data_IF_370016065301
#
_entry.id   IF_370016065301
#
_cell.length_a   1.000
_cell.length_b   1.000
_cell.length_c   1.000
_cell.angle_alpha   90.00
_cell.angle_beta   90.00
_cell.angle_gamma   90.00
#
_symmetry.space_group_name_H-M   'P 1'
#
loop_
_entity.id
_entity.type
_entity.pdbx_description
1 polymer ?
#
# COMPACT_ATOMS: atom_id res chain seq x y z
N UNK A 1 -22.73 8.51 -22.01
CA UNK A 1 -21.42 8.26 -21.14
C UNK A 1 -20.18 7.80 -21.42
N UNK A 2 -19.48 9.35 -20.39
CA UNK A 2 -18.14 9.70 -20.57
C UNK A 2 -17.08 8.85 -20.67
N UNK A 3 -16.60 9.67 -21.75
CA UNK A 3 -15.06 9.04 -21.98
C UNK A 3 -14.19 8.88 -21.23
N UNK A 4 -13.32 7.45 -21.29
CA UNK A 4 -12.62 7.44 -20.00
C UNK A 4 -11.31 8.60 -19.38
N UNK A 5 -10.77 9.17 -18.70
CA UNK A 5 -10.14 10.50 -18.47
C UNK A 5 -8.72 9.32 -18.26
N UNK A 6 -7.68 9.85 -19.04
CA UNK A 6 -6.13 9.51 -19.08
C UNK A 6 -5.74 8.77 -17.84
N UNK A 7 -6.03 9.40 -16.51
CA UNK A 7 -6.30 8.72 -14.77
C UNK A 7 -6.84 7.73 -15.27
N UNK A 8 -8.27 7.33 -15.87
CA UNK A 8 -9.06 5.78 -15.22
C UNK A 8 -8.66 4.59 -16.13
N UNK A 9 -8.00 5.02 -16.92
CA UNK A 9 -7.23 4.13 -18.37
C UNK A 9 -5.65 3.68 -17.44
N UNK A 10 -5.01 4.69 -17.23
CA UNK A 10 -4.21 4.08 -15.95
C UNK A 10 -3.93 3.32 -14.81
N UNK A 11 -5.10 4.07 -14.32
CA UNK A 11 -5.52 3.36 -13.32
C UNK A 11 -6.31 1.43 -13.47
N UNK A 12 -7.12 1.46 -14.25
CA UNK A 12 -7.11 -0.16 -14.93
C UNK A 12 -5.71 -0.66 -15.18
N UNK A 13 -5.37 0.02 -16.00
CA UNK A 13 -4.07 -0.99 -16.35
C UNK A 13 -3.14 -0.97 -15.42
N UNK A 14 -2.60 -0.25 -14.62
CA UNK A 14 -1.27 -0.75 -13.07
C UNK A 14 -2.23 -1.74 -11.95
N UNK A 15 -3.82 -1.48 -12.05
CA UNK A 15 -4.77 -2.67 -11.29
C UNK A 15 -4.91 -4.11 -11.50
N UNK A 16 -4.52 -4.02 -13.26
CA UNK A 16 -4.40 -5.05 -14.08
C UNK A 16 -3.12 -5.84 -14.08
N UNK A 17 -2.47 -4.98 -14.25
CA UNK A 17 -0.82 -5.19 -13.94
C UNK A 17 -0.61 -5.64 -12.66
N UNK A 18 -0.85 -5.57 -11.44
CA UNK A 18 -0.81 -5.88 -10.27
C UNK A 18 -1.07 -7.13 -9.92
N UNK A 19 -2.77 -7.39 -10.62
CA UNK A 19 -3.56 -8.69 -10.06
C UNK A 19 -2.98 -9.63 -11.08
N UNK A 20 -2.39 -9.37 -12.14
CA UNK A 20 -1.48 -10.07 -13.02
C UNK A 20 -0.14 -10.68 -12.21
N UNK A 21 0.72 -9.79 -11.74
CA UNK A 21 1.97 -9.99 -10.61
C UNK A 21 1.42 -11.36 -9.78
N UNK A 22 0.88 -10.26 -9.05
CA UNK A 22 0.17 -11.52 -7.69
C UNK A 22 -0.26 -13.01 -8.58
N UNK A 23 -1.13 -12.85 -9.22
CA UNK A 23 -1.38 -14.25 -10.37
C UNK A 23 -0.56 -15.29 -10.70
N UNK A 24 0.52 -14.63 -10.82
CA UNK A 24 1.93 -15.09 -11.50
C UNK A 24 2.69 -15.63 -10.60
N UNK A 25 3.27 -14.79 -9.13
CA UNK A 25 3.68 -15.69 -7.67
C UNK A 25 2.93 -16.01 -6.97
N UNK A 26 1.88 -16.47 -6.74
CA UNK A 26 0.63 -16.78 -5.40
C UNK A 26 1.08 -17.97 -6.00
N UNK A 27 1.42 -19.16 -7.22
CA UNK A 27 2.12 -20.21 -7.20
C UNK A 27 3.14 -20.73 -6.99
N UNK A 28 3.85 -19.94 -6.76
CA UNK A 28 5.38 -20.08 -6.71
C UNK A 28 5.78 -19.75 -5.14
N UNK A 29 4.43 -19.92 -4.39
CA UNK A 29 4.67 -19.05 -3.10
C UNK A 29 4.34 -20.56 -1.74
N UNK A 30 5.57 -20.65 -0.98
CA UNK A 30 5.50 -21.68 -0.19
C UNK A 30 4.49 -22.74 0.25
N UNK A 31 3.70 -21.33 1.15
CA UNK A 31 2.17 -21.19 1.61
C UNK A 31 0.91 -19.93 0.74
N UNK A 32 -0.02 -21.12 0.84
CA UNK A 32 -1.52 -20.24 0.35
C UNK A 32 -2.34 -20.98 -0.56
N UNK A 33 -3.61 -20.59 -1.21
CA UNK A 33 -4.33 -21.45 -1.89
C UNK A 33 -3.91 -22.17 -3.38
N UNK A 34 -2.67 -21.70 -3.49
CA UNK A 34 -2.14 -22.14 -5.03
C UNK A 34 -0.90 -23.06 -4.42
N UNK A 35 -0.64 -23.44 -3.39
CA UNK A 35 0.72 -23.80 -2.81
C UNK A 35 0.80 -25.95 -3.78
N UNK A 36 -0.76 -25.86 -3.15
CA UNK A 36 -0.95 -27.48 -3.72
C UNK A 36 -0.42 -27.96 -5.28
N UNK A 37 -0.14 -26.61 -6.05
CA UNK A 37 0.34 -26.45 -7.25
C UNK A 37 1.73 -26.94 -7.22
N UNK A 38 2.34 -26.77 -6.40
CA UNK A 38 4.04 -27.43 -6.36
C UNK A 38 4.72 -26.59 -7.55
N UNK A 39 4.34 -25.44 -7.98
CA UNK A 39 5.05 -24.73 -9.17
C UNK A 39 6.88 -24.29 -8.98
N UNK A 40 7.08 -23.83 -7.59
CA UNK A 40 8.42 -23.70 -7.48
C UNK A 40 9.13 -24.94 -7.07
N UNK A 41 8.74 -25.98 -6.95
CA UNK A 41 9.45 -27.42 -6.76
C UNK A 41 9.89 -27.52 -8.45
N UNK A 42 8.74 -27.59 -9.44
CA UNK A 42 8.67 -27.56 -10.64
C UNK A 42 10.14 -26.89 -11.73
N UNK A 43 10.66 -26.10 -10.90
CA UNK A 43 11.06 -24.57 -11.56
C UNK A 43 12.30 -24.89 -10.86
N UNK A 44 12.62 -26.03 -9.52
CA UNK A 44 13.86 -26.24 -9.41
C UNK A 44 14.35 -25.29 -8.43
N UNK A 45 13.75 -24.19 -7.89
CA UNK A 45 13.92 -23.06 -6.94
C UNK A 45 13.87 -23.77 -5.24
N UNK A 46 15.29 -23.61 -5.28
CA UNK A 46 15.89 -23.59 -4.04
C UNK A 46 15.02 -22.48 -2.24
N UNK A 47 15.38 -23.21 -1.65
CA UNK A 47 14.04 -21.94 -0.17
C UNK A 47 15.05 -21.08 -0.24
N UNK A 48 16.21 -20.92 -0.17
CA UNK A 48 17.36 -19.46 -0.36
C UNK A 48 17.28 -18.84 -1.44
N UNK A 49 17.37 -19.41 -2.42
CA UNK A 49 16.90 -18.47 -3.95
C UNK A 49 15.50 -17.79 -3.89
N UNK A 50 14.58 -18.40 -3.27
CA UNK A 50 13.06 -18.25 -3.06
C UNK A 50 12.93 -16.90 -2.59
N UNK A 51 13.90 -16.98 -1.12
CA UNK A 51 13.88 -15.74 -0.25
C UNK A 51 14.75 -14.65 -0.36
N UNK A 52 15.96 -14.75 -1.06
CA UNK A 52 17.24 -14.14 -1.32
C UNK A 52 16.58 -12.88 -2.76
N UNK A 53 15.88 -13.00 -3.06
CA UNK A 53 15.21 -12.16 -3.96
C UNK A 53 13.60 -11.41 -3.59
N UNK A 54 13.41 -11.51 -1.98
CA UNK A 54 12.33 -11.00 -1.76
C UNK A 54 12.39 -9.29 -2.02
N UNK A 55 13.45 -8.69 -2.17
CA UNK A 55 13.74 -7.04 -2.40
C UNK A 55 13.10 -6.95 -3.69
N UNK A 56 13.10 -7.71 -4.47
CA UNK A 56 13.56 -7.64 -6.47
C UNK A 56 11.74 -7.99 -6.61
N UNK A 57 11.15 -8.85 -5.63
CA UNK A 57 9.54 -8.83 -5.50
C UNK A 57 8.47 -8.17 -5.21
N UNK A 58 9.17 -7.66 -3.67
CA UNK A 58 8.61 -6.36 -2.98
C UNK A 58 8.39 -5.16 -3.83
N UNK A 59 9.63 -5.04 -4.56
CA UNK A 59 9.55 -3.54 -5.96
C UNK A 59 8.85 -3.89 -6.91
N UNK A 60 9.09 -5.30 -7.32
CA UNK A 60 8.14 -5.36 -8.17
C UNK A 60 6.45 -5.08 -8.01
N UNK A 61 6.03 -5.21 -6.92
CA UNK A 61 4.55 -5.35 -6.61
C UNK A 61 4.48 -3.64 -6.19
N UNK A 62 5.55 -3.15 -5.07
CA UNK A 62 5.30 -1.94 -4.67
C UNK A 62 5.18 -0.77 -5.80
N UNK A 63 5.93 -0.80 -6.77
CA UNK A 63 6.45 0.37 -7.53
C UNK A 63 5.23 0.29 -8.53
N UNK A 64 4.51 -0.02 -9.23
CA UNK A 64 3.08 -0.53 -9.82
C UNK A 64 2.25 0.03 -8.76
N UNK A 65 2.02 0.06 -7.25
CA UNK A 65 1.07 0.39 -6.82
C UNK A 65 1.15 1.80 -6.22
N UNK A 66 2.66 2.30 -6.52
CA UNK A 66 3.14 3.06 -5.85
C UNK A 66 2.52 4.50 -7.17
N UNK A 67 2.71 3.78 -8.71
CA UNK A 67 2.17 4.50 -9.70
C UNK A 67 0.76 4.79 -9.30
N UNK A 68 -0.12 4.09 -9.16
CA UNK A 68 -1.63 4.12 -9.26
C UNK A 68 -1.59 5.16 -7.91
N UNK A 69 -1.11 5.26 -6.66
CA UNK A 69 -0.94 6.81 -5.92
C UNK A 69 -0.80 7.80 -6.68
N UNK A 70 0.04 7.65 -7.46
CA UNK A 70 0.65 8.85 -8.51
C UNK A 70 -0.12 9.33 -9.15
N UNK A 71 -0.92 8.34 -10.09
CA UNK A 71 -2.43 9.13 -10.77
C UNK A 71 -2.86 9.50 -10.06
N UNK A 72 -3.66 9.25 -8.95
CA UNK A 72 -4.74 9.39 -7.90
C UNK A 72 -4.56 10.99 -7.69
N UNK A 73 -2.96 11.44 -7.15
CA UNK A 73 -2.50 12.78 -6.80
C UNK A 73 -2.64 13.44 -7.95
N UNK A 74 -2.03 13.13 -9.00
CA UNK A 74 -2.07 13.80 -10.54
C UNK A 74 -3.75 14.04 -10.81
N UNK A 75 -4.55 13.11 -10.90
CA UNK A 75 -5.97 13.65 -10.90
C UNK A 75 -6.51 14.72 -9.36
N UNK A 76 -6.31 14.32 -8.17
CA UNK A 76 -6.70 15.03 -7.02
C UNK A 76 -6.33 16.18 -6.83
N UNK A 77 -4.69 16.62 -7.04
CA UNK A 77 -4.05 17.72 -6.62
C UNK A 77 -3.69 19.09 -7.97
N UNK A 78 -3.55 19.87 -7.95
CA UNK A 78 -3.29 20.59 -9.15
C UNK A 78 -1.76 20.74 -9.54
N UNK A 79 -1.36 19.89 -10.73
CA UNK A 79 -0.31 19.82 -10.70
C UNK A 79 0.04 20.55 -12.35
N UNK A 80 1.03 21.57 -13.50
CA UNK A 80 0.87 21.73 -14.55
C UNK A 80 0.99 21.02 -15.48
N UNK A 81 0.09 20.79 -16.74
CA UNK A 81 -0.70 19.44 -17.40
C UNK A 81 1.27 18.87 -17.29
N UNK A 82 2.20 19.98 -18.44
CA UNK A 82 3.63 19.32 -18.87
C UNK A 82 4.37 18.43 -17.60
N UNK A 83 4.24 19.19 -16.74
CA UNK A 83 4.71 18.12 -15.47
C UNK A 83 3.92 16.98 -15.12
N UNK A 84 2.82 17.23 -15.07
CA UNK A 84 1.67 15.53 -14.96
C UNK A 84 1.59 15.05 -15.78
N UNK A 85 2.34 15.45 -17.56
CA UNK A 85 2.49 14.35 -18.52
C UNK A 85 3.78 13.41 -18.29
N UNK A 86 5.04 14.04 -17.68
CA UNK A 86 6.17 13.67 -17.76
C UNK A 86 6.31 12.88 -16.54
N UNK A 87 5.50 13.29 -15.04
CA UNK A 87 5.53 12.23 -14.19
C UNK A 87 4.40 10.99 -14.64
N UNK A 88 3.53 11.09 -15.37
CA UNK A 88 2.96 10.10 -15.88
C UNK A 88 3.59 8.94 -16.56
N UNK A 89 4.21 9.06 -17.67
CA UNK A 89 4.77 8.47 -18.54
C UNK A 89 5.87 8.03 -18.10
N UNK A 90 6.70 8.65 -16.99
CA UNK A 90 8.29 8.07 -16.54
C UNK A 90 7.68 7.25 -15.64
N UNK A 91 6.95 7.27 -14.83
CA UNK A 91 6.32 6.28 -13.67
C UNK A 91 5.91 5.15 -14.01
N UNK A 92 5.20 5.18 -15.27
CA UNK A 92 4.32 4.21 -16.02
C UNK A 92 5.43 3.23 -16.74
N UNK A 93 6.43 3.87 -17.20
CA UNK A 93 7.99 3.04 -17.81
C UNK A 93 8.91 2.42 -16.91
N UNK A 94 8.90 3.14 -15.84
CA UNK A 94 9.42 3.15 -14.55
C UNK A 94 8.95 1.65 -13.62
N UNK A 95 7.51 1.35 -13.64
CA UNK A 95 7.14 0.12 -12.75
C UNK A 95 6.95 -0.80 -13.87
N UNK A 96 6.97 -0.68 -15.19
CA UNK A 96 6.91 -1.93 -15.70
C UNK A 96 8.25 -2.42 -15.78
N UNK A 97 9.43 -1.55 -16.01
CA UNK A 97 10.52 -1.99 -16.09
C UNK A 97 10.91 -2.70 -14.87
N UNK A 98 10.39 -2.30 -13.73
CA UNK A 98 10.83 -2.43 -12.04
C UNK A 98 10.08 -4.17 -12.02
N UNK A 99 9.00 -4.12 -12.73
CA UNK A 99 8.31 -5.15 -12.42
C UNK A 99 9.10 -6.70 -12.86
N UNK A 100 9.02 -6.13 -14.51
CA UNK A 100 9.88 -7.44 -15.31
C UNK A 100 10.82 -7.83 -15.23
N UNK A 101 12.20 -6.47 -14.84
CA UNK A 101 13.17 -6.59 -14.32
C UNK A 101 13.53 -7.37 -12.88
N UNK A 102 12.56 -6.81 -11.80
CA UNK A 102 12.61 -7.99 -10.67
C UNK A 102 12.24 -8.91 -11.00
N UNK A 103 11.10 -9.94 -11.34
CA UNK A 103 10.90 -10.71 -11.39
C UNK A 103 11.60 -11.86 -12.20
N UNK A 104 12.29 -11.10 -13.64
CA UNK A 104 12.97 -11.94 -14.10
C UNK A 104 14.00 -12.14 -13.46
N UNK A 105 14.91 -11.22 -12.42
CA UNK A 105 15.76 -11.71 -11.83
C UNK A 105 15.53 -12.35 -10.67
N UNK A 106 14.32 -12.57 -9.66
CA UNK A 106 13.70 -13.05 -9.27
C UNK A 106 13.76 -14.44 -9.36
N UNK A 107 13.31 -14.65 -10.68
CA UNK A 107 13.04 -15.92 -11.06
C UNK A 107 13.32 -16.66 -12.48
N UNK A 108 13.80 -16.10 -12.79
CA UNK A 108 14.54 -16.69 -14.42
C UNK A 108 15.88 -16.44 -14.00
N UNK A 109 16.79 -17.02 -13.17
CA UNK A 109 18.25 -17.39 -12.99
C UNK A 109 19.21 -15.89 -12.62
N UNK A 110 18.62 -14.82 -12.43
CA UNK A 110 19.21 -13.55 -11.87
C UNK A 110 20.10 -13.24 -12.89
N UNK A 111 19.81 -12.81 -14.09
CA UNK A 111 20.65 -12.31 -15.04
C UNK A 111 20.71 -10.74 -15.24
N UNK A 112 22.25 -10.40 -15.07
CA UNK A 112 22.59 -9.11 -15.03
C UNK A 112 21.30 -8.07 -15.78
N UNK A 113 20.99 -8.19 -16.86
CA UNK A 113 20.32 -7.50 -17.96
C UNK A 113 18.92 -7.33 -17.06
N UNK A 114 18.11 -8.45 -16.50
CA UNK A 114 16.89 -8.18 -15.73
C UNK A 114 17.33 -7.46 -14.76
N UNK A 115 18.06 -7.62 -13.86
CA UNK A 115 18.50 -6.73 -12.87
C UNK A 115 18.80 -4.96 -13.17
N UNK A 116 19.90 -4.86 -14.45
CA UNK A 116 19.83 -3.58 -14.69
C UNK A 116 18.71 -2.67 -15.60
N UNK A 117 17.34 -3.48 -15.84
CA UNK A 117 16.20 -3.48 -16.32
C UNK A 117 15.41 -2.79 -15.07
N UNK A 118 15.60 -3.31 -13.97
CA UNK A 118 15.40 -3.49 -12.38
C UNK A 118 15.75 -1.84 -12.03
N UNK A 119 16.81 -1.67 -12.18
CA UNK A 119 17.48 -0.53 -11.72
C UNK A 119 16.98 0.71 -12.34
N UNK A 120 17.17 0.21 -13.89
CA UNK A 120 16.80 2.04 -14.89
C UNK A 120 15.16 1.86 -14.37
N UNK A 121 14.32 1.02 -13.98
CA UNK A 121 12.69 1.18 -13.66
C UNK A 121 12.70 1.58 -11.85
N UNK A 122 13.40 1.46 -11.32
CA UNK A 122 13.66 2.60 -9.91
C UNK A 122 14.01 3.68 -9.98
N UNK A 123 15.21 4.15 -11.05
CA UNK A 123 16.12 5.45 -11.27
C UNK A 123 14.91 6.71 -11.93
N UNK A 124 13.83 5.79 -12.88
CA UNK A 124 13.12 6.51 -13.20
C UNK A 124 11.98 6.74 -12.59
N UNK A 125 11.16 5.97 -11.51
CA UNK A 125 10.34 6.22 -10.64
C UNK A 125 10.91 6.77 -9.61
N UNK A 126 11.87 7.02 -9.11
CA UNK A 126 12.86 7.91 -8.39
C UNK A 126 12.53 9.69 -8.93
N UNK A 127 13.44 9.77 -10.33
CA UNK A 127 12.98 11.00 -11.21
C UNK A 127 11.23 11.28 -11.42
N UNK A 128 10.41 10.52 -11.67
CA UNK A 128 8.92 10.63 -11.60
C UNK A 128 8.75 11.47 -10.08
N UNK A 129 9.11 10.98 -9.14
CA UNK A 129 8.81 11.74 -7.61
C UNK A 129 9.85 12.76 -7.49
N UNK A 130 10.98 12.86 -7.93
CA UNK A 130 11.58 14.35 -8.09
C UNK A 130 10.88 15.32 -8.86
N UNK A 131 10.02 15.40 -9.91
CA UNK A 131 9.35 15.99 -11.07
C UNK A 131 8.17 16.34 -9.87
N UNK A 132 7.43 15.46 -9.45
CA UNK A 132 6.19 15.65 -8.81
C UNK A 132 6.22 16.02 -7.65
N UNK A 133 7.39 16.55 -6.65
CA UNK A 133 7.68 17.26 -5.70
C UNK A 133 7.92 18.73 -6.35
N UNK A 134 8.49 18.96 -7.32
CA UNK A 134 8.51 20.16 -7.96
C UNK A 134 7.31 20.76 -8.56
N UNK A 135 6.42 19.81 -8.79
CA UNK A 135 5.14 20.00 -8.88
C UNK A 135 3.97 20.82 -8.16
N UNK A 136 4.34 20.11 -6.86
CA UNK A 136 3.45 20.22 -5.46
C UNK A 136 3.84 20.88 -4.76
N UNK A 137 4.84 21.93 -5.08
CA UNK A 137 5.28 22.49 -4.29
C UNK A 137 4.53 23.75 -3.33
N UNK A 138 3.91 23.74 -2.26
CA UNK A 138 2.50 24.03 -1.90
C UNK A 138 2.55 25.68 -1.94
N UNK A 139 3.29 26.45 -2.35
CA UNK A 139 3.51 28.45 -2.67
C UNK A 139 3.03 28.36 -4.22
N UNK A 140 2.82 27.48 -4.99
CA UNK A 140 2.39 27.52 -6.47
C UNK A 140 1.23 27.03 -6.36
N UNK A 141 0.08 27.58 -6.12
CA UNK A 141 -1.02 27.47 -6.37
C UNK A 141 -1.71 27.00 -7.28
N UNK A 142 -2.52 25.83 -7.92
CA UNK A 142 -3.10 26.03 -9.17
C UNK A 142 -4.17 27.26 -9.78
N UNK A 143 -3.84 27.76 -10.57
CA UNK A 143 -4.89 29.06 -10.90
C UNK A 143 -6.75 28.55 -10.44
N UNK A 144 -7.47 30.02 -9.95
CA UNK A 144 -8.06 29.98 -9.25
C UNK A 144 -9.53 29.44 -9.79
N UNK A 145 -9.24 28.75 -11.59
CA UNK A 145 -10.51 28.16 -12.40
C UNK A 145 -9.87 26.84 -12.17
N UNK A 146 -8.87 25.99 -11.78
CA UNK A 146 -8.58 24.63 -11.50
C UNK A 146 -9.88 24.25 -10.55
N UNK A 147 -10.37 22.96 -10.65
CA UNK A 147 -11.03 22.92 -10.14
C UNK A 147 -10.41 22.18 -8.72
N UNK A 148 -9.50 21.35 -9.17
CA UNK A 148 -8.65 20.39 -8.03
C UNK A 148 -7.93 21.50 -7.20
N UNK A 149 -8.02 23.16 -7.21
CA UNK A 149 -7.39 24.01 -6.41
C UNK A 149 -8.27 24.02 -5.05
N UNK A 150 -9.45 23.86 -4.77
CA UNK A 150 -9.78 23.06 -3.67
C UNK A 150 -9.37 22.46 -2.50
N UNK A 151 -9.43 22.92 -1.05
CA UNK A 151 -8.99 22.27 0.09
C UNK A 151 -7.96 23.00 0.93
N UNK A 152 -7.35 22.49 1.78
CA UNK A 152 -6.29 23.60 2.68
C UNK A 152 -5.08 23.62 2.26
N UNK A 153 -4.54 24.75 2.22
CA UNK A 153 -2.71 24.47 2.03
C UNK A 153 -2.21 23.75 3.26
N UNK A 154 -2.51 23.29 4.27
CA UNK A 154 -1.84 22.39 5.16
C UNK A 154 -1.88 20.71 4.18
N UNK A 155 -2.66 20.63 3.83
CA UNK A 155 -3.17 19.13 3.16
C UNK A 155 -2.26 19.33 2.17
N UNK A 156 -1.54 20.30 1.31
CA UNK A 156 -0.96 20.39 0.11
C UNK A 156 0.42 20.13 0.94
N UNK A 157 0.80 21.15 2.23
CA UNK A 157 1.89 20.81 3.30
C UNK A 157 2.18 19.44 3.15
N UNK A 158 1.22 18.72 3.84
CA UNK A 158 1.28 17.17 4.21
C UNK A 158 1.71 16.40 2.94
N UNK A 159 0.86 16.50 2.22
CA UNK A 159 1.23 15.96 0.49
C UNK A 159 2.61 15.77 0.76
N UNK A 160 3.28 17.14 0.01
CA UNK A 160 4.73 17.71 -0.46
C UNK A 160 5.64 17.46 0.49
N UNK A 161 5.30 17.37 1.94
CA UNK A 161 6.41 16.73 2.87
C UNK A 161 6.25 14.98 2.78
N UNK A 162 5.85 14.40 2.78
CA UNK A 162 5.87 13.32 2.71
C UNK A 162 5.90 12.83 1.26
N UNK A 163 5.79 13.43 -0.15
CA UNK A 163 6.76 13.12 -0.99
C UNK A 163 8.13 12.95 -0.93
N UNK A 164 8.67 14.53 -0.05
CA UNK A 164 9.88 14.64 0.23
C UNK A 164 10.93 13.66 0.72
N UNK A 165 10.09 13.22 1.71
CA UNK A 165 10.44 12.26 2.55
C UNK A 165 10.64 10.76 2.45
N UNK A 166 9.70 10.45 1.05
CA UNK A 166 9.51 9.42 0.20
C UNK A 166 11.08 9.09 -0.76
N UNK A 167 11.30 10.50 -1.36
CA UNK A 167 12.73 10.67 -1.67
C UNK A 167 13.68 9.63 -1.15
N UNK A 168 13.88 11.07 -0.18
CA UNK A 168 15.15 10.74 0.81
C UNK A 168 15.10 9.19 1.24
N UNK A 169 14.07 8.49 1.52
CA UNK A 169 14.05 7.38 2.60
C UNK A 169 14.04 6.22 0.84
N UNK A 170 14.01 6.42 0.00
CA UNK A 170 14.00 6.00 -1.27
C UNK A 170 15.76 5.77 -1.63
N UNK A 171 15.84 7.27 -1.32
CA UNK A 171 17.56 7.70 -1.58
C UNK A 171 18.51 6.30 -0.65
N UNK A 172 18.15 6.45 0.75
CA UNK A 172 18.58 5.54 2.21
C UNK A 172 18.37 3.86 1.65
N UNK A 173 17.86 3.69 0.98
CA UNK A 173 17.64 2.40 0.38
C UNK A 173 18.46 2.19 -0.62
N UNK A 174 18.36 2.76 -1.88
CA UNK A 174 19.46 2.96 -3.01
C UNK A 174 20.53 3.07 -2.46
N UNK A 175 21.06 3.62 -1.62
CA UNK A 175 22.58 3.86 -1.51
C UNK A 175 22.76 2.46 -0.58
N UNK A 176 22.01 1.78 0.11
CA UNK A 176 22.55 0.69 0.74
C UNK A 176 22.06 -0.31 -0.23
N UNK A 177 21.55 -0.77 -1.24
CA UNK A 177 21.57 -1.14 -2.53
C UNK A 177 22.61 -1.35 -3.22
N UNK A 178 23.36 -0.17 -3.26
CA UNK A 178 24.21 -0.05 -4.37
C UNK A 178 25.40 -0.52 -3.79
N UNK A 179 25.99 -1.06 -2.44
CA UNK A 179 26.83 -2.00 -1.83
C UNK A 179 26.60 -3.71 -2.21
N UNK A 180 25.43 -4.04 -2.97
CA UNK A 180 24.80 -5.31 -3.23
C UNK A 180 26.09 -5.96 -3.75
N UNK A 181 26.53 -7.44 -2.91
CA UNK A 181 27.64 -8.22 -3.84
C UNK A 181 28.80 -7.43 -4.03
N UNK A 182 29.11 -6.18 -2.42
CA UNK A 182 30.21 -5.95 -2.36
C UNK A 182 30.16 -5.17 -1.08
N UNK A 183 30.00 -6.44 -0.23
CA UNK A 183 30.17 -6.18 1.47
C UNK A 183 28.73 -6.22 1.97
N UNK A 184 27.74 -6.49 1.15
CA UNK A 184 26.22 -6.57 1.54
C UNK A 184 25.52 -7.61 0.86
N UNK A 185 24.67 -8.73 1.39
CA UNK A 185 24.05 -9.76 0.83
C UNK A 185 22.51 -9.64 1.78
N UNK A 186 21.80 -10.12 0.61
CA UNK A 186 20.54 -10.69 1.04
C UNK A 186 19.88 -11.21 2.01
N UNK A 187 19.15 -10.57 3.01
CA UNK A 187 18.80 -11.15 4.18
C UNK A 187 17.45 -11.52 4.28
N UNK A 188 16.82 -12.55 5.19
CA UNK A 188 15.55 -12.18 5.69
C UNK A 188 15.49 -11.49 6.55
N UNK A 189 14.59 -9.86 7.15
CA UNK A 189 14.05 -9.54 7.94
C UNK A 189 13.63 -10.08 9.23
N UNK A 190 12.97 -11.44 9.31
CA UNK A 190 12.33 -12.10 10.04
C UNK A 190 13.50 -12.80 10.92
N UNK A 191 14.29 -13.50 10.26
CA UNK A 191 15.79 -14.26 10.43
C UNK A 191 16.68 -12.98 11.44
N UNK A 192 16.75 -12.30 11.05
CA UNK A 192 17.49 -11.08 11.52
C UNK A 192 17.29 -10.35 12.98
N UNK A 193 16.15 -10.57 13.10
CA UNK A 193 15.64 -10.12 14.61
C UNK A 193 16.23 -10.78 15.67
N UNK A 194 17.25 -11.44 15.59
CA UNK A 194 17.65 -11.99 17.28
C UNK A 194 19.31 -11.71 16.82
N UNK A 195 19.88 -10.89 15.60
CA UNK A 195 21.15 -10.98 15.34
C UNK A 195 21.77 -9.62 15.07
N UNK A 196 22.86 -9.44 15.56
CA UNK A 196 23.78 -8.02 15.37
C UNK A 196 23.49 -7.10 14.17
N UNK A 197 23.19 -6.26 13.98
CA UNK A 197 23.07 -5.78 12.73
C UNK A 197 24.03 -5.10 12.38
N UNK A 198 24.82 -4.58 11.10
CA UNK A 198 25.35 -3.65 10.63
C UNK A 198 24.59 -2.51 9.96
N UNK A 199 25.39 -1.21 9.98
CA UNK A 199 24.67 -0.17 9.17
C UNK A 199 23.37 -0.45 8.03
N UNK A 200 24.19 -1.67 7.07
CA UNK A 200 23.26 -1.60 5.94
C UNK A 200 22.15 -2.03 6.35
N UNK A 201 22.10 -3.35 7.30
CA UNK A 201 20.73 -4.08 7.69
C UNK A 201 19.61 -2.65 8.34
N UNK A 202 20.72 -1.85 9.34
CA UNK A 202 19.65 -0.90 10.01
C UNK A 202 19.20 -0.20 9.29
N UNK A 203 19.75 0.43 7.84
CA UNK A 203 19.37 1.37 6.72
C UNK A 203 17.98 0.55 5.97
N UNK A 204 18.14 -0.51 5.89
CA UNK A 204 17.10 -1.60 5.50
C UNK A 204 15.77 -1.12 6.36
N UNK A 205 16.00 -1.64 7.48
CA UNK A 205 14.81 -1.52 8.32
C UNK A 205 14.07 -0.13 8.33
N UNK A 206 14.99 0.81 8.25
CA UNK A 206 14.70 2.43 8.35
C UNK A 206 13.79 2.11 7.07
N UNK A 207 14.46 2.16 6.17
CA UNK A 207 13.51 2.14 4.44
C UNK A 207 13.00 1.35 4.76
N UNK A 208 12.49 0.36 5.38
CA UNK A 208 11.15 -0.73 4.81
C UNK A 208 10.16 -0.20 5.93
N UNK A 209 10.41 0.23 6.99
CA UNK A 209 9.33 0.75 8.01
C UNK A 209 8.50 2.27 7.52
N UNK A 210 9.69 3.09 7.03
CA UNK A 210 9.20 4.89 6.87
C UNK A 210 8.91 4.61 5.09
N UNK A 211 8.54 3.45 4.49
CA UNK A 211 7.78 3.37 3.16
C UNK A 211 6.53 3.24 2.92
N UNK A 212 6.28 1.90 4.33
CA UNK A 212 4.88 1.46 4.02
C UNK A 212 3.82 2.71 4.69
N UNK A 213 4.32 3.67 6.06
CA UNK A 213 3.96 4.35 6.73
C UNK A 213 3.47 5.85 5.49
N UNK A 214 4.75 6.05 5.04
CA UNK A 214 4.57 7.27 3.96
C UNK A 214 3.10 7.03 2.76
N UNK A 215 3.61 5.72 2.71
CA UNK A 215 2.36 5.13 1.18
C UNK A 215 0.55 5.36 2.04
N UNK A 216 0.72 4.89 3.18
CA UNK A 216 -0.70 5.69 4.10
C UNK A 216 -0.90 6.81 4.67
N UNK A 217 0.03 7.68 4.24
CA UNK A 217 0.02 9.03 4.98
C UNK A 217 -0.77 9.59 3.34
N UNK A 218 -0.06 9.24 2.15
CA UNK A 218 -0.80 9.81 0.72
C UNK A 218 -1.87 9.16 0.70
N UNK A 219 -1.99 7.93 1.25
CA UNK A 219 -3.63 7.48 1.02
C UNK A 219 -4.52 8.19 1.73
N UNK A 220 -4.27 8.55 2.97
CA UNK A 220 -4.73 8.97 4.06
C UNK A 220 -5.20 10.40 3.49
N UNK A 221 -4.52 11.14 2.72
CA UNK A 221 -4.66 12.49 1.88
C UNK A 221 -5.44 12.64 0.91
N UNK A 222 -5.77 11.68 0.26
CA UNK A 222 -6.18 11.02 -1.14
C UNK A 222 -7.74 10.66 -0.63
N UNK A 223 -7.52 9.96 0.00
CA UNK A 223 -9.19 9.59 1.17
C UNK A 223 -9.90 10.62 1.27
N UNK A 224 -9.04 11.96 2.46
CA UNK A 224 -9.68 13.07 2.77
C UNK A 224 -10.17 13.80 2.02
N UNK A 225 -9.43 14.04 0.07
CA UNK A 225 -9.69 14.63 -0.68
C UNK A 225 -10.54 14.05 -1.38
N UNK A 226 -11.11 12.83 -1.64
CA UNK A 226 -12.23 11.77 -2.18
C UNK A 226 -13.74 11.99 -1.67
N UNK A 227 -13.23 12.61 -0.48
CA UNK A 227 -14.82 13.01 0.72
C UNK A 227 -14.60 14.34 0.88
N UNK A 228 -13.84 15.15 -0.20
CA UNK A 228 -14.14 16.66 0.16
C UNK A 228 -13.97 17.28 1.83
N UNK A 229 -13.17 16.69 2.36
CA UNK A 229 -13.24 17.12 3.92
C UNK A 229 -13.06 18.29 4.10
N UNK A 230 -13.49 19.15 5.08
CA UNK A 230 -12.79 20.31 5.28
C UNK A 230 -13.17 20.74 6.44
N UNK A 231 -13.21 22.12 7.46
CA UNK A 231 -13.11 22.68 8.29
C UNK A 231 -12.00 22.74 9.28
N UNK A 232 -12.37 22.92 10.62
CA UNK A 232 -11.45 22.65 11.51
C UNK A 232 -11.08 21.29 11.98
N UNK A 233 -11.57 20.24 11.97
CA UNK A 233 -11.64 18.98 12.35
C UNK A 233 -10.12 18.62 11.41
N UNK A 234 -10.97 18.61 10.15
CA UNK A 234 -9.93 18.07 9.43
C UNK A 234 -8.74 18.83 9.10
N UNK A 235 -8.59 20.07 9.23
CA UNK A 235 -7.37 21.37 8.74
C UNK A 235 -6.63 20.65 10.45
N UNK A 236 -7.02 20.24 11.46
CA UNK A 236 -6.66 19.80 12.45
C UNK A 236 -5.81 18.33 12.17
N UNK A 237 -6.17 17.16 11.69
CA UNK A 237 -6.32 16.01 11.24
C UNK A 237 -4.43 16.34 10.02
N UNK A 238 -4.83 16.82 8.91
CA UNK A 238 -3.43 17.73 8.30
C UNK A 238 -2.34 17.79 9.01
N UNK A 239 -2.57 18.49 10.14
CA UNK A 239 -1.33 18.94 11.03
C UNK A 239 -0.45 17.88 11.60
N UNK A 240 -1.73 17.07 12.54
CA UNK A 240 -1.22 15.89 13.43
C UNK A 240 0.10 14.96 12.14
N UNK A 241 -0.78 14.52 10.88
CA UNK A 241 -0.33 14.31 9.50
C UNK A 241 0.98 14.80 9.14
N UNK A 242 1.13 16.00 9.63
CA UNK A 242 2.42 16.44 9.51
C UNK A 242 3.58 16.03 10.38
N UNK A 243 2.78 17.02 11.44
CA UNK A 243 3.69 16.81 12.49
C UNK A 243 4.74 15.03 13.04
N UNK A 244 3.61 14.57 13.20
CA UNK A 244 3.18 12.46 12.86
C UNK A 244 4.35 12.03 12.34
N UNK A 245 4.05 12.41 11.13
CA UNK A 245 4.74 11.74 10.08
C UNK A 245 6.21 12.28 10.00
N UNK A 246 6.24 13.60 10.36
CA UNK A 246 7.92 13.86 10.54
C UNK A 246 8.43 13.72 11.47
N UNK A 247 7.75 12.99 13.08
CA UNK A 247 8.31 12.54 14.34
C UNK A 247 8.70 11.06 13.54
N UNK A 248 7.69 10.41 13.11
CA UNK A 248 8.24 8.89 12.76
C UNK A 248 9.17 8.70 11.86
N UNK A 249 8.94 9.35 10.32
CA UNK A 249 10.28 9.77 9.36
C UNK A 249 11.53 9.33 10.28
N UNK A 250 11.55 11.04 10.84
CA UNK A 250 12.97 10.99 11.40
C UNK A 250 13.40 10.24 12.62
N UNK A 251 12.61 9.92 12.96
CA UNK A 251 12.86 8.53 14.08
C UNK A 251 13.28 7.43 13.17
N UNK A 252 12.61 6.86 12.15
CA UNK A 252 13.04 5.67 11.59
C UNK A 252 13.90 5.80 11.62
N UNK A 253 14.52 6.99 10.56
CA UNK A 253 15.54 7.18 9.81
C UNK A 253 17.02 6.76 10.88
N UNK A 254 16.59 7.66 12.38
CA UNK A 254 17.43 7.49 13.20
C UNK A 254 17.49 6.06 13.64
N UNK A 255 17.19 5.14 13.61
CA UNK A 255 17.03 3.86 14.14
C UNK A 255 19.08 2.89 13.36
N UNK A 256 19.56 3.80 12.35
CA UNK A 256 20.69 3.62 11.94
C UNK A 256 21.69 4.10 12.87
N UNK A 257 21.14 4.47 14.05
CA UNK A 257 22.18 5.46 14.76
C UNK A 257 22.08 5.24 16.35
N UNK A 258 20.84 5.76 17.19
CA UNK A 258 20.06 4.98 18.41
C UNK A 258 18.99 4.04 18.70
N UNK A 259 19.42 3.42 19.41
CA UNK A 259 18.48 2.57 19.78
C UNK A 259 17.11 2.61 20.77
N UNK A 260 16.61 3.84 21.04
CA UNK A 260 15.81 4.36 21.64
C UNK A 260 14.87 4.66 20.04
N UNK A 261 15.06 4.71 19.18
CA UNK A 261 14.04 5.33 18.09
C UNK A 261 12.43 4.74 18.01
N UNK A 262 12.90 3.27 18.38
CA UNK A 262 11.55 2.87 18.25
C UNK A 262 9.85 3.57 19.41
N UNK A 263 11.17 4.06 20.42
CA UNK A 263 10.24 4.50 21.09
C UNK A 263 9.16 6.27 20.83
N UNK A 264 10.83 7.08 20.05
CA UNK A 264 10.26 8.32 19.12
C UNK A 264 8.88 7.55 18.07
N UNK A 265 9.04 6.39 17.22
CA UNK A 265 8.66 6.12 16.00
C UNK A 265 6.75 6.36 16.87
N UNK A 266 6.69 5.41 17.87
CA UNK A 266 5.14 5.28 18.26
C UNK A 266 4.86 6.81 18.42
N UNK A 267 5.34 7.46 19.37
CA UNK A 267 4.96 9.12 19.11
C UNK A 267 4.22 9.53 17.93
N UNK A 268 5.16 9.31 17.00
CA UNK A 268 4.81 10.38 15.67
C UNK A 268 3.50 9.15 15.33
N UNK A 269 3.37 8.07 15.22
CA UNK A 269 2.32 7.25 15.00
C UNK A 269 1.08 7.05 15.66
N UNK A 270 1.37 7.39 16.79
CA UNK A 270 0.17 8.07 17.45
C UNK A 270 -0.58 9.06 17.43
N UNK A 271 0.27 10.34 16.79
CA UNK A 271 -0.45 11.65 16.01
C UNK A 271 -1.24 11.35 14.24
N UNK A 272 0.05 10.61 13.95
CA UNK A 272 -1.22 9.81 12.72
C UNK A 272 -1.88 8.92 12.84
N UNK A 273 -2.65 7.81 14.16
CA UNK A 273 -3.83 7.89 14.06
C UNK A 273 -4.97 8.44 14.63
N UNK A 274 -4.86 9.43 15.64
CA UNK A 274 -5.49 10.24 15.73
C UNK A 274 -5.56 11.22 14.59
N UNK A 275 -5.28 11.26 13.15
CA UNK A 275 -5.56 12.36 12.14
C UNK A 275 -6.20 10.97 11.30
N UNK A 276 -5.97 10.06 11.18
CA UNK A 276 -6.81 9.22 10.61
C UNK A 276 -8.08 8.86 11.07
N UNK A 277 -8.22 8.27 12.41
CA UNK A 277 -9.46 8.48 12.74
C UNK A 277 -10.29 9.57 12.56
N UNK A 278 -9.57 11.22 12.87
CA UNK A 278 -10.31 11.92 11.82
C UNK A 278 -11.15 12.23 11.21
N UNK A 279 -10.62 11.68 9.91
CA UNK A 279 -10.53 11.82 8.91
C UNK A 279 -11.92 10.73 8.65
N UNK A 280 -11.44 9.51 8.85
CA UNK A 280 -12.56 8.01 9.23
C UNK A 280 -14.06 8.40 9.15
N UNK A 281 -14.03 9.13 10.62
CA UNK A 281 -15.01 9.68 11.38
C UNK A 281 -16.14 11.04 10.64
N UNK A 282 -15.19 12.01 9.91
CA UNK A 282 -15.58 12.95 9.08
C UNK A 282 -16.14 12.47 7.95
N UNK A 283 -15.48 11.58 7.69
CA UNK A 283 -15.83 10.67 6.30
C UNK A 283 -17.09 9.75 6.60
N UNK A 284 -17.50 9.16 7.28
CA UNK A 284 -18.50 8.61 7.96
C UNK A 284 -19.33 9.39 8.03
N UNK A 285 -19.22 10.27 8.61
CA UNK A 285 -20.09 11.64 9.43
C UNK A 285 -20.76 11.99 7.86
N UNK A 286 -19.99 12.31 6.89
CA UNK A 286 -20.39 13.03 5.82
C UNK A 286 -21.33 12.25 4.99
N UNK A 287 -21.00 10.91 4.61
CA UNK A 287 -21.91 9.60 3.67
C UNK A 287 -23.11 9.78 4.43
N UNK A 288 -22.98 9.62 5.48
CA UNK A 288 -24.51 9.48 6.16
C UNK A 288 -25.60 10.62 6.10
N UNK A 289 -25.00 12.07 5.92
CA UNK A 289 -25.68 13.40 5.22
C UNK A 289 -25.95 13.80 3.84
N UNK A 290 -24.79 13.17 3.38
CA UNK A 290 -25.35 12.71 1.64
C UNK A 290 -26.49 11.92 1.44
N UNK A 291 -26.23 10.61 2.36
CA UNK A 291 -27.40 9.54 1.89
C UNK A 291 -28.89 10.33 2.29
N UNK A 292 -28.63 10.90 3.59
CA UNK A 292 -30.09 11.38 4.07
C UNK A 292 -30.42 12.45 2.80
N UNK A 293 -30.06 12.85 2.47
CA UNK A 293 -30.77 13.73 1.40
C UNK A 293 -31.29 13.08 0.15
N UNK A 294 -31.01 11.58 0.17
CA UNK A 294 -31.45 10.51 -0.87
C UNK A 294 -32.82 9.66 0.20
N UNK A 295 -32.95 10.59 0.93
CA UNK A 295 -33.74 9.52 1.78
C UNK A 295 -33.21 8.45 2.56
N UNK A 296 -32.09 8.06 2.68
CA UNK A 296 -31.82 7.01 3.72
C UNK A 296 -30.81 7.79 4.54
N UNK A 297 -31.50 7.19 6.05
CA UNK A 297 -30.96 7.75 7.18
C UNK A 297 -30.14 6.46 8.56
N UNK A 298 -29.84 6.90 8.99
CA UNK A 298 -28.78 6.52 10.05
C UNK A 298 -27.84 5.62 9.43
N UNK A 299 -27.63 4.67 10.40
CA UNK A 299 -26.50 3.12 10.01
C UNK A 299 -26.67 2.48 8.62
N UNK A 300 -27.82 2.09 8.04
CA UNK A 300 -28.25 2.04 6.84
C UNK A 300 -27.77 2.71 5.73
N UNK A 301 -27.62 4.50 5.62
CA UNK A 301 -26.95 4.91 5.36
C UNK A 301 -25.60 4.20 4.01
N UNK A 302 -24.24 3.97 5.30
CA UNK A 302 -23.61 3.10 5.64
C UNK A 302 -23.16 2.12 4.45
N UNK A 303 -24.40 1.33 4.63
CA UNK A 303 -24.05 0.15 3.71
C UNK A 303 -24.92 -0.35 2.26
N UNK A 304 -24.90 1.72 1.96
CA UNK A 304 -25.94 1.65 0.92
C UNK A 304 -24.47 1.65 -0.46
N UNK A 305 -22.81 2.01 -0.31
CA UNK A 305 -22.22 2.33 -0.80
C UNK A 305 -20.55 1.75 0.11
N UNK A 306 -20.76 -0.22 -0.14
CA UNK A 306 -19.55 -0.90 0.30
C UNK A 306 -17.94 -0.06 -0.03
N UNK A 307 -17.99 0.49 -1.05
CA UNK A 307 -17.05 0.92 -1.92
C UNK A 307 -16.39 2.22 -0.53
N UNK A 308 -17.53 3.19 -1.02
CA UNK A 308 -17.45 4.64 -0.07
C UNK A 308 -17.00 4.06 1.88
N UNK A 309 -18.26 3.41 2.14
CA UNK A 309 -18.22 2.86 3.26
C UNK A 309 -16.71 2.26 2.99
N UNK A 310 -16.63 1.16 2.95
CA UNK A 310 -14.99 0.27 3.04
C UNK A 310 -13.73 0.83 3.14
N UNK A 311 -13.61 2.10 2.59
CA UNK A 311 -12.46 3.20 2.75
C UNK A 311 -12.07 3.48 4.02
N UNK A 312 -13.37 4.37 4.64
CA UNK A 312 -13.64 4.53 6.08
C UNK A 312 -13.33 3.90 6.97
N UNK A 313 -14.04 2.58 6.33
CA UNK A 313 -13.71 1.20 7.53
C UNK A 313 -12.15 0.97 7.68
N UNK A 314 -12.09 0.59 6.98
CA UNK A 314 -10.53 -0.01 7.13
C UNK A 314 -9.57 1.16 7.24
N UNK A 315 -9.51 2.87 7.47
CA UNK A 315 -8.91 3.45 8.32
C UNK A 315 -9.32 2.93 9.97
N UNK A 316 -10.64 2.31 10.34
CA UNK A 316 -10.39 2.26 11.89
C UNK A 316 -9.80 1.13 11.85
N UNK A 317 -10.46 0.21 11.29
CA UNK A 317 -10.30 -1.56 10.82
C UNK A 317 -8.73 -1.61 11.36
N UNK A 318 -8.19 -1.13 10.81
CA UNK A 318 -6.67 -1.00 10.88
C UNK A 318 -6.35 -1.23 12.41
N UNK A 319 -6.86 -0.33 13.46
CA UNK A 319 -6.37 -0.32 14.59
C UNK A 319 -6.92 -2.32 14.88
N UNK A 320 -7.36 -2.20 14.73
CA UNK A 320 -8.34 -3.83 15.67
C UNK A 320 -7.21 -4.54 15.44
N UNK A 321 -6.72 -4.52 13.58
CA UNK A 321 -6.01 -5.83 13.55
C UNK A 321 -4.56 -5.64 13.20
N UNK A 322 -4.26 -4.51 13.31
CA UNK A 322 -2.82 -3.35 12.79
C UNK A 322 -1.86 -3.22 14.15
N UNK A 323 -2.95 -2.10 14.54
CA UNK A 323 -2.27 -1.00 15.72
C UNK A 323 -2.31 -2.01 16.92
N UNK A 324 -3.38 -2.41 17.35
CA UNK A 324 -3.73 -2.97 19.19
C UNK A 324 -3.01 -4.25 19.27
N UNK A 325 -2.72 -4.86 18.15
CA UNK A 325 -1.99 -6.43 17.95
C UNK A 325 -0.52 -6.30 18.52
N UNK A 326 -0.08 -4.80 17.43
CA UNK A 326 1.22 -4.73 16.73
C UNK A 326 2.12 -3.40 18.72
N UNK A 327 0.59 -3.24 19.66
CA UNK A 327 1.31 -2.24 20.21
C UNK A 327 1.59 -3.17 21.70
N UNK A 328 0.33 -4.48 21.48
CA UNK A 328 0.33 -5.42 22.42
C UNK A 328 1.84 -5.82 22.24
N UNK A 329 2.11 -6.65 21.21
CA UNK A 329 3.48 -7.06 20.76
C UNK A 329 5.03 -6.21 21.62
N UNK A 330 4.68 -4.99 20.84
CA UNK A 330 5.75 -4.02 21.00
C UNK A 330 5.78 -3.72 22.61
N UNK A 331 4.79 -3.26 23.58
CA UNK A 331 4.84 -3.57 25.24
C UNK A 331 5.22 -4.46 25.44
N UNK A 332 5.51 -6.05 25.45
CA UNK A 332 5.69 -6.92 25.77
C UNK A 332 6.78 -8.02 25.26
N UNK A 333 7.63 -7.07 24.22
CA UNK A 333 8.71 -7.51 23.60
C UNK A 333 9.79 -8.47 24.26
N UNK A 334 10.00 -8.27 25.61
CA UNK A 334 10.72 -9.00 26.19
C UNK A 334 10.25 -10.43 26.67
N UNK A 335 8.86 -11.07 26.89
CA UNK A 335 8.37 -11.76 26.73
C UNK A 335 8.18 -12.91 25.08
N UNK A 336 7.63 -11.82 24.01
CA UNK A 336 8.31 -12.57 22.93
C UNK A 336 9.55 -12.41 21.96
N UNK A 337 10.64 -12.29 22.48
CA UNK A 337 12.09 -12.39 22.37
C UNK A 337 12.32 -13.93 23.40
N UNK A 338 11.90 -14.62 24.17
CA UNK A 338 12.21 -15.89 24.54
C UNK A 338 12.23 -17.08 23.59
N UNK A 339 13.04 -17.84 24.16
CA UNK A 339 13.04 -19.05 22.96
C UNK A 339 11.43 -19.76 22.74
N UNK A 340 11.14 -19.42 23.34
CA UNK A 340 9.73 -20.27 23.30
C UNK A 340 8.86 -19.91 22.55
N UNK A 341 9.13 -18.53 21.92
CA UNK A 341 8.03 -17.73 21.26
C UNK A 341 8.60 -17.56 20.05
N UNK A 342 9.70 -17.77 19.61
CA UNK A 342 10.57 -17.84 18.18
C UNK A 342 9.33 -18.17 17.01
N UNK A 343 8.93 -19.15 16.83
CA UNK A 343 7.57 -19.21 16.01
C UNK A 343 6.84 -18.09 16.29
N UNK A 344 5.95 -17.46 17.42
CA UNK A 344 4.96 -16.70 17.04
C UNK A 344 5.81 -15.48 16.82
N UNK A 345 6.78 -14.85 17.15
CA UNK A 345 8.14 -14.18 16.82
C UNK A 345 7.94 -13.64 15.19
N UNK A 346 8.17 -14.56 14.85
CA UNK A 346 8.54 -14.93 13.25
C UNK A 346 7.19 -14.42 12.72
N UNK A 347 5.96 -15.12 12.95
CA UNK A 347 4.91 -15.36 12.29
C UNK A 347 3.87 -13.76 12.65
N UNK A 348 4.65 -12.90 13.73
CA UNK A 348 3.75 -11.44 13.81
C UNK A 348 4.72 -10.92 12.97
N UNK A 349 6.37 -11.29 12.92
CA UNK A 349 7.05 -10.32 12.16
C UNK A 349 7.21 -9.84 10.77
N UNK A 350 6.42 -11.46 9.92
CA UNK A 350 5.95 -11.33 8.49
C UNK A 350 4.59 -10.78 8.66
N UNK A 351 3.77 -11.17 9.26
CA UNK A 351 2.33 -11.27 9.11
C UNK A 351 1.93 -9.30 9.42
N UNK A 352 2.27 -8.93 10.49
CA UNK A 352 2.09 -7.54 10.97
C UNK A 352 1.85 -6.52 9.90
N UNK A 353 2.69 -6.66 8.86
CA UNK A 353 3.26 -5.70 7.98
C UNK A 353 2.71 -6.06 6.85
N UNK A 354 2.09 -7.60 6.16
CA UNK A 354 1.36 -7.89 5.30
C UNK A 354 0.04 -7.61 5.78
N UNK A 355 -0.41 -7.30 6.52
CA UNK A 355 -1.76 -6.74 6.88
C UNK A 355 -2.03 -5.90 6.73
N UNK A 356 -1.34 -4.78 7.23
CA UNK A 356 -0.94 -3.52 7.09
C UNK A 356 -1.04 -2.79 5.18
N UNK A 357 -0.18 -3.53 4.51
CA UNK A 357 0.18 -3.48 2.90
C UNK A 357 -1.06 -4.31 2.28
N UNK A 358 -1.88 -4.57 2.95
CA UNK A 358 -3.11 -5.52 1.90
C UNK A 358 -3.99 -4.39 2.45
N UNK A 359 -4.10 -3.71 3.82
CA UNK A 359 -5.60 -2.86 4.24
C UNK A 359 -5.28 -1.74 3.05
N UNK A 360 -3.92 -1.45 3.08
CA UNK A 360 -3.61 -0.28 2.10
C UNK A 360 -4.14 -0.36 1.06
N UNK A 361 -4.01 -1.62 -0.15
CA UNK A 361 -4.42 -1.94 -0.85
C UNK A 361 -5.49 -2.61 -1.50
N UNK A 362 -6.33 -2.47 -0.25
CA UNK A 362 -8.05 -2.41 0.07
C UNK A 362 -8.66 -1.04 0.03
N UNK A 363 -8.00 -0.18 0.56
CA UNK A 363 -8.58 1.25 0.12
C UNK A 363 -8.08 1.72 -1.03
N UNK A 364 -6.49 1.50 -1.86
CA UNK A 364 -6.51 1.69 -2.58
C UNK A 364 -7.52 1.82 -4.23
N UNK A 365 -7.94 0.30 -3.72
CA UNK A 365 -8.74 -0.40 -4.76
C UNK A 365 -10.40 0.05 -5.12
N UNK A 366 -10.82 0.39 -3.17
CA UNK A 366 -12.10 1.24 -3.75
C UNK A 366 -12.05 2.30 -4.26
N UNK A 367 -10.99 3.02 -3.70
CA UNK A 367 -10.46 4.49 -4.77
C UNK A 367 -10.47 4.39 -6.15
N UNK A 368 -10.17 3.33 -6.50
CA UNK A 368 -9.76 2.70 -7.95
C UNK A 368 -10.95 2.67 -8.68
N UNK A 369 -12.04 1.95 -7.58
CA UNK A 369 -13.08 1.62 -7.86
C UNK A 369 -14.42 2.58 -7.87
N UNK A 370 -14.08 3.67 -7.07
CA UNK A 370 -15.02 5.04 -7.29
C UNK A 370 -14.77 5.42 -8.42
N UNK A 371 -13.18 6.14 -8.70
CA UNK A 371 -12.43 6.82 -9.47
C UNK A 371 -12.81 6.49 -11.13
N UNK A 372 -13.01 5.45 -11.42
CA UNK A 372 -13.58 4.44 -12.56
C UNK A 372 -15.23 4.61 -12.40
N UNK A 373 -15.92 5.26 -11.82
CA UNK A 373 -17.08 5.21 -11.82
C UNK A 373 -18.23 4.10 -11.65
N UNK A 374 -17.86 3.11 -11.45
CA UNK A 374 -18.32 1.95 -10.88
C UNK A 374 -19.76 1.72 -10.38
N UNK A 375 -20.63 1.46 -11.08
CA UNK A 375 -22.01 1.55 -10.66
C UNK A 375 -22.63 0.22 -10.01
N UNK A 376 -24.34 0.06 -9.43
CA UNK A 376 -25.33 -0.81 -9.88
C UNK A 376 -24.58 -2.34 -9.22
N UNK A 377 -24.69 -3.54 -9.40
CA UNK A 377 -24.30 -4.37 -8.68
C UNK A 377 -22.36 -5.39 -8.73
N UNK A 378 -22.09 -4.39 -9.51
CA UNK A 378 -20.54 -4.64 -9.51
C UNK A 378 -20.23 -3.71 -8.74
N UNK A 379 -20.53 -2.74 -8.40
CA UNK A 379 -19.64 -1.94 -7.08
C UNK A 379 -20.10 -2.53 -5.74
N UNK A 380 -21.11 -3.32 -5.91
CA UNK A 380 -21.91 -3.76 -4.51
C UNK A 380 -21.00 -5.02 -4.55
N UNK A 381 -20.61 -5.83 -5.33
CA UNK A 381 -19.97 -7.11 -5.42
C UNK A 381 -18.43 -6.95 -5.32
N UNK A 382 -17.68 -6.35 -5.53
CA UNK A 382 -16.68 -5.88 -5.33
C UNK A 382 -16.62 -5.10 -4.06
N UNK A 383 -17.18 -4.04 -3.33
CA UNK A 383 -17.49 -3.51 -2.34
C UNK A 383 -17.46 -4.53 -1.29
N UNK A 384 -18.20 -5.25 -1.03
CA UNK A 384 -18.78 -6.53 0.06
C UNK A 384 -18.27 -7.61 -0.13
N UNK A 385 -17.69 -7.72 -1.54
CA UNK A 385 -16.98 -9.21 -1.79
C UNK A 385 -15.41 -8.72 -0.87
N UNK A 386 -14.40 -7.70 -1.18
CA UNK A 386 -13.42 -7.32 -1.13
C UNK A 386 -13.06 -7.15 0.48
N UNK A 387 -14.73 -6.47 1.18
CA UNK A 387 -14.63 -6.03 2.55
C UNK A 387 -14.65 -6.86 3.81
N UNK A 388 -16.00 -7.57 2.96
CA UNK A 388 -15.92 -8.85 4.03
C UNK A 388 -14.85 -9.87 3.85
N UNK A 389 -14.21 -10.50 2.32
CA UNK A 389 -13.37 -11.06 2.47
C UNK A 389 -11.65 -10.46 3.56
N UNK A 390 -11.60 -9.45 3.52
CA UNK A 390 -10.30 -8.30 4.07
C UNK A 390 -10.54 -8.97 5.12
N UNK A 391 -11.87 -8.68 5.72
CA UNK A 391 -11.93 -8.37 7.28
C UNK A 391 -11.83 -10.04 7.98
N UNK A 392 -12.39 -10.50 7.04
CA UNK A 392 -12.46 -12.55 7.30
C UNK A 392 -11.28 -12.89 7.66
N UNK A 393 -10.40 -12.14 6.26
CA UNK A 393 -8.98 -13.47 6.91
C UNK A 393 -7.78 -12.28 7.48
N UNK A 394 -8.27 -11.03 8.22
CA UNK A 394 -7.68 -10.24 9.06
C UNK A 394 -7.96 -10.84 10.55
N UNK A 395 -9.14 -11.09 10.72
CA UNK A 395 -9.35 -11.11 11.64
C UNK A 395 -9.22 -12.72 12.22
N UNK A 396 -8.91 -13.88 11.68
CA UNK A 396 -7.85 -15.16 11.89
C UNK A 396 -6.64 -15.23 11.75
N UNK A 397 -6.16 -14.07 10.74
CA UNK A 397 -4.34 -14.23 10.57
C UNK A 397 -4.06 -13.82 12.11
N UNK A 398 -4.66 -12.81 12.77
CA UNK A 398 -4.88 -12.60 14.43
C UNK A 398 -4.35 -13.28 15.37
N UNK A 399 -5.22 -14.11 15.32
CA UNK A 399 -5.33 -15.33 16.01
C UNK A 399 -4.35 -16.55 16.00
N UNK A 400 -3.87 -16.69 14.09
CA UNK A 400 -2.90 -17.14 13.71
C UNK A 400 -1.43 -16.55 13.97
N UNK A 401 -1.37 -15.53 14.20
CA UNK A 401 0.23 -14.79 14.58
C UNK A 401 0.16 -14.32 15.86
N UNK A 402 -1.03 -14.22 16.77
CA UNK A 402 -0.38 -14.12 18.09
C UNK A 402 -1.17 -15.69 18.86
N UNK A 403 -1.10 -16.51 18.90
CA UNK A 403 -1.03 -17.93 19.15
C UNK A 403 0.06 -18.40 20.35
N UNK A 404 -1.00 -18.92 21.28
CA UNK A 404 0.18 -19.43 22.43
C UNK A 404 1.71 -20.15 21.96
N UNK A 405 2.63 -20.47 22.55
CA UNK A 405 3.78 -21.30 21.88
C UNK A 405 2.84 -22.59 22.26
N UNK A 406 3.25 -23.42 21.14
CA UNK A 406 3.04 -24.98 20.74
C UNK A 406 1.08 -25.17 20.90
N UNK A 407 0.40 -24.13 20.77
CA UNK A 407 -1.14 -24.12 19.86
C UNK A 407 -0.57 -24.38 18.56
N UNK A 408 -2.02 -25.35 17.95
CA UNK A 408 -1.87 -25.36 16.52
C UNK A 408 -2.69 -24.57 15.89
N UNK A 409 -2.17 -23.59 14.89
CA UNK A 409 -3.11 -22.92 14.26
C UNK A 409 -3.74 -22.91 13.42
N UNK A 410 -3.82 -24.01 13.04
CA UNK A 410 -4.42 -24.56 11.55
C UNK A 410 -5.95 -24.32 11.42
N UNK A 411 -6.59 -24.88 12.93
CA UNK A 411 -8.36 -23.73 12.48
C UNK A 411 -8.15 -22.50 12.10
N UNK A 412 -7.71 -22.18 12.18
CA UNK A 412 -7.51 -20.11 11.44
C UNK A 412 -7.43 -20.47 9.97
N UNK A 413 -6.38 -21.48 9.17
CA UNK A 413 -6.59 -21.26 8.28
C UNK A 413 -8.02 -21.34 6.84
N UNK A 414 -8.53 -22.10 7.48
CA UNK A 414 -9.73 -22.33 6.36
C UNK A 414 -10.31 -21.12 6.09
N UNK A 415 -10.45 -20.18 7.34
CA UNK A 415 -11.04 -18.64 7.68
C UNK A 415 -10.27 -17.92 6.89
N UNK A 416 -8.84 -17.74 6.60
CA UNK A 416 -7.88 -16.92 6.19
C UNK A 416 -8.31 -17.01 4.64
N UNK A 417 -8.04 -18.66 4.23
CA UNK A 417 -8.20 -18.81 2.63
C UNK A 417 -9.59 -18.58 2.28
N UNK A 418 -10.60 -18.83 3.03
CA UNK A 418 -12.27 -18.47 2.43
C UNK A 418 -12.19 -16.70 2.36
N UNK A 419 -11.87 -16.24 3.31
CA UNK A 419 -11.46 -14.78 3.13
C UNK A 419 -10.64 -14.13 2.03
N UNK A 420 -9.20 -14.78 1.85
CA UNK A 420 -8.59 -14.38 0.51
C UNK A 420 -9.36 -14.88 -0.87
N UNK A 421 -10.20 -16.25 -1.06
CA UNK A 421 -10.77 -16.74 -2.08
C UNK A 421 -11.64 -15.52 -2.64
N UNK A 422 -12.58 -15.27 -1.37
CA UNK A 422 -14.20 -13.84 -1.51
C UNK A 422 -13.01 -12.81 -2.23
N UNK A 423 -11.90 -12.42 -1.77
CA UNK A 423 -11.65 -10.89 -2.32
C UNK A 423 -11.15 -11.18 -3.59
N UNK A 424 -10.21 -12.32 -3.39
CA UNK A 424 -9.69 -12.36 -5.57
C UNK A 424 -10.80 -12.78 -6.01
N UNK A 425 -12.16 -13.71 -5.77
CA UNK A 425 -12.85 -14.04 -6.74
C UNK A 425 -13.52 -12.36 -6.84
N UNK A 426 -14.18 -11.73 -6.12
CA UNK A 426 -14.40 -10.14 -6.38
C UNK A 426 -13.70 -9.31 -6.76
N UNK A 427 -12.08 -9.17 -7.50
CA UNK A 427 -11.12 -8.45 -8.19
C UNK A 427 -11.06 -9.41 -9.20
N UNK A 428 -11.18 -10.16 -9.71
CA UNK A 428 -11.59 -11.39 -10.80
C UNK A 428 -12.29 -11.25 -11.26
N UNK A 429 -13.54 -10.89 -10.91
CA UNK A 429 -15.08 -10.32 -11.64
C UNK A 429 -15.23 -8.65 -11.84
N UNK A 430 -13.97 -8.23 -11.42
CA UNK A 430 -14.22 -7.04 -10.98
C UNK A 430 -13.35 -6.68 -12.69
N UNK A 431 -12.17 -7.17 -12.48
CA UNK A 431 -11.34 -6.72 -13.76
C UNK A 431 -11.27 -7.18 -14.97
N UNK A 432 -12.53 -8.72 -14.93
CA UNK A 432 -12.61 -9.56 -15.93
C UNK A 432 -13.82 -8.69 -16.71
N UNK A 433 -15.04 -7.85 -15.90
CA UNK A 433 -16.25 -7.03 -16.60
C UNK A 433 -15.30 -5.66 -17.23
N UNK A 434 -14.20 -5.01 -16.05
CA UNK A 434 -13.59 -3.84 -17.04
C UNK A 434 -12.94 -4.39 -17.97
N UNK A 435 -12.07 -5.43 -18.29
CA UNK A 435 -11.22 -5.64 -19.43
C UNK A 435 -12.11 -5.92 -20.77
N UNK A 436 -13.82 -6.53 -20.68
CA UNK A 436 -14.98 -6.66 -21.32
C UNK A 436 -15.56 -5.70 -21.92
N UNK A 437 -15.69 -4.36 -21.11
CA UNK A 437 -15.96 -3.00 -21.33
C UNK A 437 -15.12 -2.37 -22.15
N UNK A 438 -13.86 -2.24 -22.04
CA UNK A 438 -12.81 -2.07 -22.50
C UNK A 438 -12.42 -2.56 -24.06
N UNK A 439 -12.76 -4.00 -24.36
CA UNK A 439 -12.44 -4.53 -25.82
C UNK A 439 -13.54 -4.04 -26.74
N UNK A 440 -14.95 -4.28 -26.04
CA UNK A 440 -16.23 -4.12 -26.36
C UNK A 440 -16.33 -2.75 -27.21
N UNK A 441 -15.52 -1.31 -26.63
CA UNK A 441 -15.89 -0.04 -27.15
C UNK A 441 -14.92 0.30 -28.23
N UNK A 442 -13.62 -0.48 -27.99
CA UNK A 442 -12.80 -0.53 -29.32
C UNK A 442 -13.27 -1.59 -30.37
N UNK A 443 -14.22 -2.23 -30.36
CA UNK A 443 -14.76 -2.50 -31.56
C UNK A 443 -16.28 -1.83 -31.96
N UNK A 444 -16.65 -1.33 -31.22
CA UNK A 444 -17.39 0.18 -31.65
C UNK A 444 -16.81 0.68 -32.28
N UNK A 445 -15.48 1.71 -31.64
CA UNK A 445 -15.11 2.60 -32.36
C UNK A 445 -13.80 2.31 -33.45
N UNK A 446 -13.72 0.49 -34.15
CA UNK A 446 -13.70 0.61 -34.89
C UNK A 446 -14.34 0.27 -36.19
N UNK A 447 -15.64 0.50 -35.69
CA UNK A 447 -16.92 -0.02 -36.49
C UNK A 447 -17.44 1.32 -36.90
#
# INVERSE_FOLDING_TARGET
MGTHSKTERLLLIVTIWEAVLVALVSPLSATGPLAGLRVADWLGLDEAGRVGRIVMLYHSLAVPFVAALVYLVLDLFPVAERRAEVVRSTVTAGYVLTSLGGIGFAYLGGGWIAHGLFLVGLSLVFYAGAVLAVGLVPWRVGGADDPRSYGSAVERWALWLTVLYTLITAAIGGATASFFGNGFEAFLAEDVLRVEHNLGHKAIIAHLHAMLMLIDIVILIIVGRTFRLDGTPYRVAMWLTIVGGAVATFATWSVMVIEFAHKIINVGVFLLLIGGGTVAVQGLARLIRERQTEGVSGLRALLTDPVRFGMLFELLFVNVVVTAPGLSVAFNLEMYRQPEYLEVERAIAVGHWHVLATLSAVIVLFLVVDRLRVRGWLRRLVGWGVLVGSSLAFIFVQFYMLRRPGEDPGWTIPFIDAGVALFLVALAIFLGVQLARLLNRRREEAR
#
